data_IF_134583908448
#
_entry.id   IF_134583908448
#
_cell.length_a   1.000
_cell.length_b   1.000
_cell.length_c   1.000
_cell.angle_alpha   90.00
_cell.angle_beta   90.00
_cell.angle_gamma   90.00
#
_symmetry.space_group_name_H-M   'P 1'
#
loop_
_entity.id
_entity.type
_entity.pdbx_description
1 polymer ?
#
# COMPACT_ATOMS: atom_id res chain seq x y z
N UNK A 1 -12.31 -15.63 28.67
CA UNK A 1 -13.16 -14.83 27.69
C UNK A 1 -13.13 -13.28 27.00
N UNK A 2 -13.72 -12.78 28.35
CA UNK A 2 -13.62 -11.31 28.75
C UNK A 2 -12.71 -10.40 28.41
N UNK A 3 -11.35 -10.89 29.11
CA UNK A 3 -10.40 -10.31 28.90
C UNK A 3 -9.51 -10.29 27.78
N UNK A 4 -10.08 -11.33 26.40
CA UNK A 4 -9.32 -10.78 25.30
C UNK A 4 -10.46 -10.07 24.63
N UNK A 5 -12.01 -9.97 24.89
CA UNK A 5 -12.57 -8.60 24.08
C UNK A 5 -12.58 -7.47 24.66
N UNK A 6 -11.96 -6.98 26.16
CA UNK A 6 -11.61 -6.17 26.52
C UNK A 6 -10.25 -5.61 25.96
N UNK A 7 -9.51 -6.19 25.30
CA UNK A 7 -7.91 -6.18 24.72
C UNK A 7 -8.82 -5.49 23.67
N UNK A 8 -9.55 -5.79 22.56
CA UNK A 8 -9.81 -5.79 21.39
C UNK A 8 -10.67 -4.56 21.32
N UNK A 9 -11.18 -3.89 22.19
CA UNK A 9 -11.81 -2.89 22.42
C UNK A 9 -11.15 -2.25 22.77
N UNK A 10 -10.44 -2.23 24.06
CA UNK A 10 -9.23 -0.95 23.90
C UNK A 10 -8.37 -0.99 23.03
N UNK A 11 -7.95 -1.87 21.77
CA UNK A 11 -7.20 -1.67 20.70
C UNK A 11 -7.96 -0.79 19.66
N UNK A 12 -8.97 -1.11 19.54
CA UNK A 12 -10.04 -0.31 19.04
C UNK A 12 -10.45 0.90 19.17
N UNK A 13 -10.59 1.45 20.55
CA UNK A 13 -10.74 2.40 20.66
C UNK A 13 -9.12 3.82 21.11
N UNK A 14 -7.97 2.94 21.25
CA UNK A 14 -6.33 3.31 21.23
C UNK A 14 -6.43 3.61 19.18
N UNK A 15 -6.38 3.04 18.31
CA UNK A 15 -6.54 3.14 16.96
C UNK A 15 -7.36 4.12 16.58
N UNK A 16 -8.72 4.79 16.86
CA UNK A 16 -9.96 5.60 16.57
C UNK A 16 -9.12 6.80 17.10
N UNK A 17 -8.30 6.92 18.39
CA UNK A 17 -7.74 8.38 18.88
C UNK A 17 -6.59 8.68 17.95
N UNK A 18 -5.72 7.82 17.14
CA UNK A 18 -5.10 8.07 16.02
C UNK A 18 -5.60 9.09 14.91
N UNK A 19 -5.14 9.59 14.42
CA UNK A 19 -4.89 10.36 13.09
C UNK A 19 -5.26 9.25 12.11
N UNK A 20 -5.98 9.27 10.97
CA UNK A 20 -5.90 8.28 9.68
C UNK A 20 -4.73 8.02 9.15
N UNK A 21 -3.31 8.94 8.89
CA UNK A 21 -2.27 8.93 8.70
C UNK A 21 -1.11 8.17 9.48
N UNK A 22 -1.62 8.54 10.39
CA UNK A 22 -0.95 7.67 11.69
C UNK A 22 -1.46 5.99 11.77
N UNK A 23 -2.43 6.11 11.54
CA UNK A 23 -3.17 4.26 11.04
C UNK A 23 -2.37 4.01 9.74
N UNK A 24 -2.57 4.64 8.74
CA UNK A 24 -1.61 4.48 7.92
C UNK A 24 -0.61 3.59 7.94
N UNK A 25 0.33 4.72 8.85
CA UNK A 25 1.73 4.45 9.02
C UNK A 25 1.74 3.12 9.91
N UNK A 26 0.78 2.89 10.76
CA UNK A 26 1.12 1.58 11.50
C UNK A 26 0.70 0.13 10.47
N UNK A 27 -0.27 0.56 10.03
CA UNK A 27 -0.20 -0.47 9.11
C UNK A 27 0.40 -0.79 7.76
N UNK A 28 1.23 0.13 7.89
CA UNK A 28 2.15 -0.29 6.44
C UNK A 28 3.48 -0.93 6.88
N UNK A 29 3.86 -0.59 8.51
CA UNK A 29 4.68 -1.45 9.16
C UNK A 29 5.17 -3.24 8.55
N UNK A 30 3.81 -3.62 8.77
CA UNK A 30 3.41 -5.22 8.67
C UNK A 30 3.75 -5.31 6.87
N UNK A 31 2.92 -5.14 6.28
CA UNK A 31 2.94 -4.82 4.90
C UNK A 31 4.68 -4.75 4.35
N UNK A 32 5.09 -4.23 4.80
CA UNK A 32 6.71 -3.49 4.66
C UNK A 32 7.58 -4.56 5.01
N UNK A 33 7.69 -4.95 6.18
CA UNK A 33 8.09 -6.48 6.81
C UNK A 33 8.02 -7.58 5.70
N UNK A 34 6.48 -7.64 5.46
CA UNK A 34 6.34 -9.26 4.97
C UNK A 34 6.48 -8.87 3.35
N UNK A 35 6.55 -7.50 2.93
CA UNK A 35 7.33 -7.15 1.46
C UNK A 35 8.68 -7.63 1.40
N UNK A 36 9.55 -7.79 2.68
CA UNK A 36 10.80 -7.60 2.48
C UNK A 36 11.25 -9.08 2.77
N UNK A 37 10.66 -9.95 3.76
CA UNK A 37 10.94 -11.26 3.70
C UNK A 37 10.24 -12.43 2.71
N UNK A 38 9.48 -12.10 2.30
CA UNK A 38 9.05 -12.66 1.34
C UNK A 38 9.89 -12.13 -0.62
N UNK A 39 10.33 -13.41 -0.89
CA UNK A 39 10.81 -13.12 -2.33
C UNK A 39 10.52 -12.93 -3.35
N UNK A 40 8.86 -13.42 -2.95
CA UNK A 40 8.35 -13.18 -4.76
C UNK A 40 7.32 -12.52 -4.27
N UNK A 41 7.32 -10.97 -3.45
CA UNK A 41 6.43 -10.23 -2.99
C UNK A 41 6.99 -8.80 -3.80
N UNK A 42 6.86 -8.10 -4.47
CA UNK A 42 7.28 -7.39 -5.45
C UNK A 42 6.26 -5.55 -5.78
N UNK A 43 6.54 -4.93 -5.63
CA UNK A 43 5.99 -3.35 -5.41
C UNK A 43 6.20 -3.03 -6.75
N UNK A 44 5.15 -2.63 -7.69
CA UNK A 44 5.15 -1.94 -8.55
C UNK A 44 4.61 -0.78 -8.82
N UNK A 45 5.52 0.14 -9.78
CA UNK A 45 4.45 1.11 -10.04
C UNK A 45 3.57 0.72 -11.37
N UNK A 46 2.13 0.65 -11.76
CA UNK A 46 1.74 0.50 -12.81
C UNK A 46 0.75 1.66 -13.48
N UNK A 47 0.81 1.51 -14.58
CA UNK A 47 -0.29 2.26 -15.13
C UNK A 47 -1.44 1.55 -15.48
N UNK A 48 -2.93 1.91 -14.78
CA UNK A 48 -4.01 1.08 -14.99
C UNK A 48 -4.37 1.21 -16.50
N UNK A 49 -4.69 -0.38 -16.99
CA UNK A 49 -5.32 -0.59 -18.26
C UNK A 49 -7.00 -0.95 -17.60
N UNK A 50 -7.63 -0.63 -16.63
CA UNK A 50 -8.70 -0.60 -16.22
C UNK A 50 -8.64 -0.25 -14.81
N UNK A 51 -10.17 1.21 -14.66
CA UNK A 51 -10.14 2.08 -13.28
C UNK A 51 -10.90 0.72 -12.28
N UNK A 52 -10.80 -0.08 -12.52
CA UNK A 52 -11.64 -0.99 -11.42
C UNK A 52 -10.84 -1.84 -9.97
N UNK A 53 -9.57 -1.20 -9.88
CA UNK A 53 -8.87 -1.32 -9.10
C UNK A 53 -9.04 -0.47 -7.81
N UNK A 54 -9.21 -1.14 -6.54
CA UNK A 54 -9.81 -0.91 -5.20
C UNK A 54 -8.66 -0.41 -4.64
N UNK A 55 -8.34 0.41 -3.91
CA UNK A 55 -7.26 0.74 -2.61
C UNK A 55 -6.97 -0.20 -1.81
N UNK A 56 -6.42 -0.43 -1.61
CA UNK A 56 -6.40 -1.54 -0.31
C UNK A 56 -5.80 -1.13 0.90
N UNK A 57 -5.84 0.48 1.11
CA UNK A 57 -5.81 1.50 2.84
C UNK A 57 -7.04 1.34 3.26
N UNK A 58 -7.97 0.91 3.01
CA UNK A 58 -9.35 0.15 3.59
C UNK A 58 -9.99 1.86 3.52
N UNK A 59 -10.69 2.14 5.60
CA UNK A 59 -11.32 3.55 5.33
C UNK A 59 -10.30 4.35 5.82
N UNK A 60 -9.06 4.33 5.72
CA UNK A 60 -7.96 5.20 5.79
C UNK A 60 -7.38 6.19 4.44
N UNK A 61 -7.85 5.23 3.17
CA UNK A 61 -7.96 5.66 1.85
C UNK A 61 -8.23 7.11 2.13
N UNK A 62 -6.75 8.02 1.71
CA UNK A 62 -7.51 9.53 0.83
C UNK A 62 -8.64 9.98 0.17
N UNK A 63 -8.64 9.45 -0.73
CA UNK A 63 -9.76 9.58 -1.61
C UNK A 63 -11.04 9.35 -0.89
N UNK A 64 -10.80 7.82 -0.14
CA UNK A 64 -12.25 7.74 0.29
C UNK A 64 -13.10 8.10 1.14
N UNK A 65 -11.75 8.92 2.06
CA UNK A 65 -12.06 10.39 3.14
C UNK A 65 -12.40 11.52 2.54
N UNK A 66 -12.13 11.76 1.44
CA UNK A 66 -12.14 12.97 0.81
C UNK A 66 -13.33 13.54 -0.25
N UNK A 67 -14.22 12.12 -0.81
CA UNK A 67 -14.39 11.96 -1.37
C UNK A 67 -15.67 10.74 -1.48
N UNK A 68 -16.51 10.65 -0.34
CA UNK A 68 -17.44 8.88 0.32
C UNK A 68 -17.98 8.94 -1.07
N UNK A 69 -18.57 9.53 -2.08
CA UNK A 69 -19.35 8.97 -3.50
C UNK A 69 -18.75 8.55 -4.16
N UNK A 70 -16.90 9.12 -4.39
CA UNK A 70 -16.05 8.15 -5.81
C UNK A 70 -15.49 6.59 -4.96
N UNK A 71 -15.65 6.53 -3.63
CA UNK A 71 -15.04 5.39 -3.13
C UNK A 71 -13.57 5.08 -3.20
N UNK A 72 -13.13 3.94 -2.44
CA UNK A 72 -11.89 3.65 -2.88
C UNK A 72 -11.32 3.75 -4.02
N UNK A 73 -11.72 3.58 -5.09
CA UNK A 73 -11.94 3.50 -6.79
C UNK A 73 -10.28 3.95 -6.85
N UNK A 74 -9.44 3.36 -7.65
CA UNK A 74 -8.30 4.18 -8.21
C UNK A 74 -8.56 4.71 -9.56
N UNK A 75 -8.82 5.82 -9.80
CA UNK A 75 -8.94 6.55 -11.37
C UNK A 75 -7.55 7.60 -11.76
N UNK A 76 -6.71 7.37 -10.68
CA UNK A 76 -5.57 7.97 -10.89
C UNK A 76 -4.83 7.56 -12.16
N UNK A 77 -4.13 8.06 -13.09
CA UNK A 77 -2.78 7.41 -14.35
C UNK A 77 -1.85 6.29 -14.05
N UNK A 78 -1.65 6.64 -12.55
CA UNK A 78 -0.37 5.38 -11.97
C UNK A 78 -1.41 5.37 -10.71
N UNK A 79 -0.98 3.36 -10.20
CA UNK A 79 -1.09 2.58 -8.91
C UNK A 79 0.12 2.26 -8.69
N UNK A 80 0.13 2.60 -7.05
CA UNK A 80 1.12 1.03 -6.43
C UNK A 80 0.24 -0.55 -6.60
N UNK A 81 1.12 -1.07 -7.48
CA UNK A 81 0.39 -3.03 -7.41
C UNK A 81 1.49 -3.28 -6.56
N UNK A 82 0.81 -4.35 -5.19
CA UNK A 82 2.13 -5.03 -4.08
C UNK A 82 1.24 -6.15 -5.14
N UNK A 83 2.17 -7.23 -5.51
CA UNK A 83 1.99 -8.80 -6.37
C UNK A 83 2.81 -9.16 -5.08
N UNK A 84 2.23 -10.67 -5.24
CA UNK A 84 2.40 -11.80 -4.42
C UNK A 84 1.98 -11.72 -2.88
N UNK A 85 1.04 -11.03 -2.49
CA UNK A 85 0.95 -10.57 -1.48
C UNK A 85 0.03 -12.21 -1.12
N UNK A 86 -0.04 -12.95 0.21
CA UNK A 86 -0.58 -13.97 0.83
C UNK A 86 -2.08 -14.10 0.55
N UNK A 87 -2.78 -15.18 0.01
CA UNK A 87 -4.20 -14.99 0.33
C UNK A 87 -4.33 -16.03 1.60
N UNK A 88 -5.22 -15.49 2.52
CA UNK A 88 -6.02 -16.95 3.28
C UNK A 88 -6.50 -18.34 2.90
N UNK A 89 -6.64 -18.11 1.61
CA UNK A 89 -6.43 -19.62 0.47
C UNK A 89 -5.18 -19.63 0.16
N UNK A 90 -4.77 -20.73 0.64
CA UNK A 90 -3.54 -21.69 0.92
C UNK A 90 -2.36 -21.58 -0.26
N UNK A 91 -3.07 -21.12 -1.52
CA UNK A 91 -1.93 -21.38 -2.69
C UNK A 91 -2.26 -20.23 -3.68
N UNK A 92 -2.71 -19.27 -3.87
CA UNK A 92 -2.98 -18.47 -4.76
C UNK A 92 -2.82 -17.35 -3.64
N UNK A 93 -1.76 -16.73 -4.46
CA UNK A 93 -0.51 -15.26 -4.31
C UNK A 93 -1.94 -14.42 -5.23
N UNK A 94 -2.23 -13.12 -4.53
CA UNK A 94 -2.87 -12.21 -5.05
C UNK A 94 -2.03 -10.55 -5.20
N UNK A 95 -2.85 -9.45 -5.84
CA UNK A 95 -2.38 -8.53 -6.15
C UNK A 95 -3.13 -7.40 -5.41
N UNK A 96 -2.93 -6.44 -4.38
CA UNK A 96 -2.94 -5.68 -3.66
C UNK A 96 -2.59 -4.03 -4.35
N UNK A 97 -3.76 -3.54 -4.74
CA UNK A 97 -3.98 -2.07 -5.30
C UNK A 97 -3.47 -0.46 -4.23
N UNK A 98 -2.72 0.29 -4.54
CA UNK A 98 -3.27 1.22 -3.32
C UNK A 98 -3.09 2.50 -4.25
N UNK A 99 -3.91 3.87 -4.38
CA UNK A 99 -3.35 4.62 -4.91
C UNK A 99 -1.91 5.32 -4.29
N UNK A 100 -1.23 6.07 -5.16
CA UNK A 100 0.07 6.47 -4.75
C UNK A 100 0.17 7.20 -3.64
N UNK A 101 -0.24 8.18 -3.38
CA UNK A 101 -0.41 9.01 -1.80
C UNK A 101 -0.65 7.84 -0.72
N UNK A 102 -1.79 7.21 -0.78
CA UNK A 102 -1.83 6.58 0.01
C UNK A 102 -0.75 5.16 0.36
N UNK A 103 -0.33 4.69 -0.41
CA UNK A 103 0.98 3.69 -0.35
C UNK A 103 2.14 4.73 0.23
N UNK A 104 2.47 5.85 -0.21
CA UNK A 104 3.60 6.53 0.40
C UNK A 104 3.14 7.16 1.74
N UNK A 105 1.88 6.98 2.04
CA UNK A 105 2.18 7.64 3.50
C UNK A 105 1.70 6.49 4.84
N UNK A 106 1.54 5.40 3.76
CA UNK A 106 1.89 3.88 4.79
C UNK A 106 3.29 2.96 4.73
N UNK A 107 3.99 3.28 3.54
CA UNK A 107 5.62 3.09 3.83
C UNK A 107 6.06 3.84 2.88
N UNK A 108 7.27 4.72 3.64
CA UNK A 108 8.29 5.42 3.11
C UNK A 108 9.22 4.73 2.16
N UNK A 109 8.81 4.86 0.71
CA UNK A 109 9.35 3.89 -0.18
C UNK A 109 10.94 4.13 -0.48
N UNK A 110 11.44 5.07 0.47
CA UNK A 110 12.96 4.34 0.56
C UNK A 110 13.67 3.54 2.14
N UNK A 111 12.07 2.85 2.70
CA UNK A 111 12.55 2.00 3.80
C UNK A 111 12.89 0.78 2.88
N UNK A 112 12.15 0.45 1.52
CA UNK A 112 11.93 -0.62 0.80
C UNK A 112 13.32 -0.94 -0.20
N UNK A 113 13.70 -2.22 -0.11
CA UNK A 113 14.70 -2.40 -0.80
C UNK A 113 14.70 -2.22 -2.30
N UNK A 114 16.03 -1.96 -3.00
CA UNK A 114 15.67 -1.64 -4.42
C UNK A 114 14.88 -3.11 -5.81
N UNK A 115 15.96 -3.90 -4.92
CA UNK A 115 15.36 -5.84 -5.45
C UNK A 115 13.49 -6.21 -5.75
N UNK A 116 13.01 -5.39 -4.54
CA UNK A 116 11.67 -5.75 -4.43
C UNK A 116 10.70 -4.67 -5.15
N UNK A 117 11.46 -3.61 -6.06
CA UNK A 117 10.63 -2.37 -6.92
C UNK A 117 10.90 -3.12 -8.24
N UNK A 118 9.67 -3.42 -9.18
CA UNK A 118 9.85 -3.71 -10.30
C UNK A 118 8.76 -2.51 -11.19
N UNK A 119 9.30 -2.14 -12.30
CA UNK A 119 8.23 -1.32 -13.01
C UNK A 119 8.06 -2.61 -14.55
N UNK A 120 6.10 -2.03 -14.63
CA UNK A 120 5.86 -2.81 -15.73
C UNK A 120 6.19 -1.69 -16.86
N UNK A 121 6.62 -2.48 -18.02
CA UNK A 121 7.10 -1.94 -18.94
C UNK A 121 6.14 -1.22 -20.33
N UNK A 122 6.49 -0.13 -20.09
CA UNK A 122 6.63 0.35 -21.11
C UNK A 122 8.00 1.79 -21.68
N UNK A 123 8.58 1.55 -22.56
CA UNK A 123 10.30 1.62 -22.39
C UNK A 123 10.21 3.07 -22.57
N UNK A 124 8.94 4.44 -21.77
CA UNK A 124 9.19 5.76 -22.03
C UNK A 124 8.41 6.62 -20.67
N UNK A 125 8.10 5.77 -19.54
CA UNK A 125 7.37 6.31 -18.43
C UNK A 125 7.81 6.28 -17.14
N UNK A 126 9.23 6.66 -17.12
CA UNK A 126 10.53 6.32 -16.35
C UNK A 126 10.27 7.13 -14.77
N UNK A 127 9.59 8.99 -14.97
CA UNK A 127 10.15 9.72 -14.05
C UNK A 127 9.90 9.51 -12.75
N UNK A 128 8.49 9.49 -12.34
CA UNK A 128 8.15 9.58 -10.72
C UNK A 128 8.92 9.26 -10.08
N UNK A 129 9.26 7.45 -10.36
CA UNK A 129 9.41 6.63 -9.25
C UNK A 129 11.10 6.51 -9.08
N UNK A 130 11.46 6.07 -10.24
CA UNK A 130 13.02 6.17 -10.69
C UNK A 130 13.45 7.57 -10.16
N UNK A 131 12.87 8.76 -9.99
CA UNK A 131 13.14 9.95 -9.56
C UNK A 131 12.85 10.33 -8.58
N UNK A 132 12.31 10.00 -7.24
CA UNK A 132 12.48 9.39 -6.04
C UNK A 132 13.03 8.83 -5.85
N UNK A 133 13.59 7.34 -5.85
CA UNK A 133 14.46 6.66 -5.72
C UNK A 133 15.97 7.46 -5.61
N UNK A 134 16.04 8.04 -7.01
CA UNK A 134 17.73 8.85 -7.06
C UNK A 134 17.68 9.90 -6.50
N UNK A 135 16.67 10.41 -6.17
CA UNK A 135 16.70 12.07 -5.13
C UNK A 135 16.96 11.75 -3.87
N UNK A 136 16.78 10.56 -3.34
CA UNK A 136 16.79 10.18 -2.32
C UNK A 136 17.60 9.21 -1.67
N UNK A 137 18.10 8.31 -2.39
CA UNK A 137 19.16 7.43 -1.90
C UNK A 137 20.25 7.25 -3.29
N UNK A 138 19.97 7.94 -4.30
CA UNK A 138 21.15 7.49 -5.63
C UNK A 138 22.14 8.63 -5.60
N UNK A 139 23.50 8.36 -4.68
CA UNK A 139 24.77 8.45 -4.94
C UNK A 139 25.32 8.37 -6.38
#
# INVERSE_FOLDING_TARGET
MWEVEDRYEAERARRRALSPDERLREDGDPLRRLIEADPEMVVALEIPRSQRARCRANTDCIYLRTNPRQGNTITTNHRICVHGVPNKEWFRRTKHYYHVSCFTRMIDLTDLLPSKFKMDGSSGRWGLMVEKWFEHKGC
#
